data_IF_227614395453
#
_entry.id   IF_227614395453
#
_cell.length_a   1.000
_cell.length_b   1.000
_cell.length_c   1.000
_cell.angle_alpha   90.00
_cell.angle_beta   90.00
_cell.angle_gamma   90.00
#
_symmetry.space_group_name_H-M   'P 1'
#
loop_
_entity.id
_entity.type
_entity.pdbx_description
1 polymer ?
#
# COMPACT_ATOMS: atom_id res chain seq x y z
N UNK A 1 3.44 -24.78 -20.38
CA UNK A 1 2.15 -24.65 -19.84
C UNK A 1 2.87 -24.88 -18.47
N UNK A 2 2.80 -24.28 -17.34
CA UNK A 2 2.45 -24.05 -16.04
C UNK A 2 1.93 -22.82 -15.28
N UNK A 3 0.74 -23.09 -15.69
CA UNK A 3 -0.23 -22.14 -14.42
C UNK A 3 0.03 -21.93 -13.31
N UNK A 4 0.29 -20.36 -12.89
CA UNK A 4 0.30 -20.01 -11.58
C UNK A 4 -1.31 -19.61 -11.71
N UNK A 5 -2.61 -20.06 -10.88
CA UNK A 5 -2.89 -19.87 -9.90
C UNK A 5 -3.53 -18.47 -9.93
N UNK A 6 -5.11 -18.46 -10.49
CA UNK A 6 -5.64 -17.40 -10.03
C UNK A 6 -5.89 -16.87 -8.71
N UNK A 7 -4.62 -16.38 -8.25
CA UNK A 7 -4.98 -15.31 -7.36
C UNK A 7 -5.89 -14.03 -7.61
N UNK A 8 -6.41 -13.75 -7.04
CA UNK A 8 -6.94 -12.25 -7.91
C UNK A 8 -6.00 -11.33 -8.43
N UNK A 9 -6.13 -10.78 -9.61
CA UNK A 9 -4.67 -10.44 -10.30
C UNK A 9 -4.92 -9.21 -9.39
N UNK A 10 -3.98 -8.76 -8.17
CA UNK A 10 -3.84 -7.90 -7.53
C UNK A 10 -2.64 -7.35 -8.29
N UNK A 11 -2.91 -6.22 -9.67
CA UNK A 11 -2.56 -5.43 -10.61
C UNK A 11 -1.02 -4.55 -9.59
N UNK A 12 0.23 -4.77 -10.31
CA UNK A 12 1.57 -3.92 -9.75
C UNK A 12 0.45 -2.59 -9.13
N UNK A 13 -0.21 -1.97 -9.92
CA UNK A 13 -0.66 -0.64 -9.24
C UNK A 13 -1.52 -1.00 -7.67
N UNK A 14 -2.43 -1.78 -8.05
CA UNK A 14 -2.98 -1.49 -6.43
C UNK A 14 -2.43 -2.26 -5.26
N UNK A 15 -1.15 -2.95 -6.03
CA UNK A 15 0.31 -3.30 -4.34
C UNK A 15 0.53 -2.35 -4.12
N UNK A 16 1.09 -1.30 -5.50
CA UNK A 16 1.84 -0.48 -4.72
C UNK A 16 0.95 0.50 -3.82
N UNK A 17 -0.54 0.87 -4.24
CA UNK A 17 -0.99 1.71 -3.69
C UNK A 17 -0.85 1.05 -2.27
N UNK A 18 -1.34 -0.26 -2.15
CA UNK A 18 -1.73 -1.01 -0.36
C UNK A 18 -0.62 -0.33 -0.01
N UNK A 19 0.95 -1.03 -0.64
CA UNK A 19 2.24 -0.33 0.05
C UNK A 19 2.11 1.12 0.51
N UNK A 20 1.87 2.24 -0.12
CA UNK A 20 1.78 3.39 0.21
C UNK A 20 0.61 3.72 1.84
N UNK A 21 -0.31 2.82 1.43
CA UNK A 21 -1.44 3.10 2.30
C UNK A 21 -1.49 2.78 3.32
N UNK A 22 -0.83 1.79 3.49
CA UNK A 22 0.41 0.71 4.67
C UNK A 22 1.00 1.78 5.35
N UNK A 23 1.56 2.29 4.81
CA UNK A 23 3.27 3.10 5.25
C UNK A 23 2.21 4.31 5.87
N UNK A 24 1.03 5.20 5.01
CA UNK A 24 1.07 5.90 5.76
C UNK A 24 -0.04 5.35 6.70
N UNK A 25 -0.48 4.73 7.03
CA UNK A 25 -1.57 4.22 8.60
C UNK A 25 -0.52 4.55 9.23
N UNK A 26 0.77 4.14 9.47
CA UNK A 26 1.65 4.10 10.45
C UNK A 26 2.36 5.41 10.40
N UNK A 27 2.81 6.29 9.61
CA UNK A 27 3.11 7.45 9.72
C UNK A 27 1.92 8.57 10.01
N UNK A 28 0.94 8.34 10.36
CA UNK A 28 -0.49 9.29 9.74
C UNK A 28 -0.54 10.43 8.67
N UNK A 29 0.57 10.54 8.21
CA UNK A 29 0.66 11.85 7.39
C UNK A 29 2.14 11.81 6.78
N UNK A 30 2.44 12.00 5.37
CA UNK A 30 4.10 11.79 4.81
C UNK A 30 3.72 12.28 3.57
N UNK A 31 4.66 13.14 3.16
CA UNK A 31 4.82 14.08 1.84
C UNK A 31 4.94 12.53 0.83
N UNK A 32 4.89 12.96 -0.62
CA UNK A 32 5.41 12.04 -1.77
C UNK A 32 6.21 12.04 -1.72
N UNK A 33 7.49 13.13 -1.05
CA UNK A 33 8.96 12.76 -1.31
C UNK A 33 9.36 11.07 -0.21
N UNK A 34 8.93 11.36 1.05
CA UNK A 34 8.94 10.59 1.87
C UNK A 34 8.43 9.26 1.72
N UNK A 35 7.02 8.94 0.84
CA UNK A 35 6.34 7.91 0.48
C UNK A 35 7.41 7.38 -0.15
N UNK A 36 7.98 7.87 -1.26
CA UNK A 36 8.70 7.54 -2.37
C UNK A 36 10.15 7.12 -1.96
N UNK A 37 10.95 7.52 -0.72
CA UNK A 37 11.70 7.36 -0.14
C UNK A 37 11.41 6.05 0.62
N UNK A 38 10.92 5.81 1.34
CA UNK A 38 10.01 4.43 2.15
C UNK A 38 9.79 3.26 1.14
N UNK A 39 8.73 3.86 0.46
CA UNK A 39 8.35 2.61 -0.23
C UNK A 39 9.05 1.84 -1.80
N UNK A 40 10.13 3.14 -1.65
CA UNK A 40 11.06 2.61 -3.08
C UNK A 40 10.31 3.17 -4.77
N UNK A 41 9.34 3.37 -4.54
CA UNK A 41 8.05 3.37 -5.50
C UNK A 41 8.24 4.62 -6.51
N UNK A 42 9.07 4.73 -7.34
CA UNK A 42 8.92 6.09 -8.24
C UNK A 42 7.28 6.54 -8.94
N UNK A 43 6.50 6.28 -9.02
CA UNK A 43 5.21 6.26 -9.27
C UNK A 43 4.49 6.44 -8.11
N UNK A 44 5.01 6.65 -6.85
CA UNK A 44 3.78 6.96 -5.77
C UNK A 44 3.39 8.06 -5.94
N UNK A 45 4.17 9.81 -6.82
CA UNK A 45 3.73 10.63 -6.56
C UNK A 45 1.97 10.28 -8.02
N UNK A 46 2.11 9.29 -8.41
CA UNK A 46 0.59 9.55 -9.97
C UNK A 46 -0.15 8.26 -8.95
N UNK A 47 0.34 7.56 -8.08
CA UNK A 47 -0.74 6.68 -7.33
C UNK A 47 -1.64 7.74 -6.26
N UNK A 48 -1.19 8.33 -5.24
CA UNK A 48 -1.60 9.58 -4.72
C UNK A 48 -2.98 10.72 -5.83
N UNK A 49 -2.27 10.92 -6.25
CA UNK A 49 -2.79 11.84 -7.06
C UNK A 49 -4.14 11.43 -7.76
N UNK A 50 -3.87 10.38 -8.20
CA UNK A 50 -5.17 9.41 -9.11
C UNK A 50 -6.11 9.39 -7.86
N UNK A 51 -5.58 8.13 -7.19
CA UNK A 51 -6.53 8.45 -5.76
C UNK A 51 -8.24 7.55 -6.48
N UNK A 52 -7.67 6.76 -7.09
CA UNK A 52 -8.73 6.12 -7.82
C UNK A 52 -9.78 5.43 -6.98
N UNK A 53 -9.16 5.13 -5.77
CA UNK A 53 -10.33 4.56 -4.71
C UNK A 53 -10.41 5.75 -3.23
N UNK A 54 -10.30 6.64 -3.76
CA UNK A 54 -10.43 7.34 -2.13
C UNK A 54 -9.53 7.61 -1.03
N UNK A 55 -8.54 6.41 -1.13
CA UNK A 55 -7.62 5.99 -0.11
C UNK A 55 -6.80 7.21 0.62
N UNK A 56 -6.88 8.02 -0.16
CA UNK A 56 -5.69 9.12 0.40
C UNK A 56 -6.13 10.70 0.26
N UNK A 57 -5.81 11.70 1.36
CA UNK A 57 -6.41 12.41 1.46
C UNK A 57 -5.47 13.63 1.33
N UNK A 58 -5.48 14.37 0.67
CA UNK A 58 -4.27 15.93 0.58
C UNK A 58 -4.85 16.91 2.35
N UNK A 59 -3.72 16.97 2.94
CA UNK A 59 -4.24 18.13 3.93
C UNK A 59 -3.41 18.96 4.46
N UNK A 60 -1.96 19.03 3.41
CA UNK A 60 -1.34 20.00 3.12
C UNK A 60 -0.76 19.95 1.57
N UNK A 61 0.30 21.27 1.42
CA UNK A 61 1.25 20.90 -0.03
C UNK A 61 1.96 20.01 0.07
N UNK A 62 2.21 19.16 -0.83
CA UNK A 62 2.41 17.59 -0.74
C UNK A 62 3.09 16.86 0.32
N UNK A 63 1.52 16.90 0.89
CA UNK A 63 1.20 15.87 2.38
C UNK A 63 0.19 15.40 2.00
N UNK A 64 0.29 14.07 2.18
CA UNK A 64 -1.12 13.27 1.91
C UNK A 64 -1.20 12.20 3.20
N UNK A 65 -2.61 12.26 3.93
CA UNK A 65 -2.84 11.20 4.90
C UNK A 65 -3.29 10.12 4.38
N UNK A 66 -3.96 8.63 5.46
CA UNK A 66 -4.75 8.16 4.87
C UNK A 66 -6.24 8.41 5.42
N UNK A 67 -6.95 8.14 4.19
CA UNK A 67 -8.55 8.66 4.83
C UNK A 67 -9.22 7.38 5.85
N UNK A 68 -10.29 7.10 6.24
CA UNK A 68 -11.38 6.38 7.16
C UNK A 68 -11.35 4.92 5.84
N UNK A 69 -11.73 5.14 4.68
CA UNK A 69 -11.77 4.33 3.45
C UNK A 69 -10.70 3.62 3.18
N UNK A 70 -9.60 4.39 3.13
CA UNK A 70 -7.83 3.70 3.20
C UNK A 70 -7.51 2.86 4.59
N UNK A 71 -7.99 3.17 5.94
CA UNK A 71 -7.44 2.51 6.45
C UNK A 71 -8.39 1.52 7.01
N UNK A 72 -9.83 1.67 6.05
CA UNK A 72 -10.62 0.35 6.17
C UNK A 72 -10.24 -0.47 4.89
N UNK A 73 -9.46 -0.27 4.23
CA UNK A 73 -8.91 -1.28 2.83
C UNK A 73 -7.46 -1.81 3.31
N UNK A 74 -6.58 -0.76 4.03
CA UNK A 74 -5.71 -1.64 4.31
C UNK A 74 -5.55 -2.99 5.70
N UNK A 75 -6.83 -2.31 6.87
CA UNK A 75 -7.28 -3.60 7.63
C UNK A 75 -7.64 -4.82 6.78
N UNK A 76 -8.81 -4.56 5.48
CA UNK A 76 -9.68 -5.45 4.92
C UNK A 76 -8.53 -5.94 3.78
N UNK A 77 -7.00 -5.72 3.38
CA UNK A 77 -5.70 -6.01 2.66
C UNK A 77 -4.92 -6.86 3.44
N UNK A 78 -4.74 -6.34 4.22
CA UNK A 78 -3.94 -6.55 5.52
C UNK A 78 -3.11 -7.85 5.27
N UNK A 79 -4.34 -9.19 5.11
CA UNK A 79 -4.08 -10.52 4.51
C UNK A 79 -3.03 -10.52 3.74
N UNK A 80 -3.38 -9.77 2.69
CA UNK A 80 -3.11 -9.52 1.04
C UNK A 80 -1.20 -8.55 0.89
N UNK A 81 -1.19 -7.64 1.89
CA UNK A 81 0.14 -6.92 2.14
C UNK A 81 1.17 -8.78 2.95
N UNK A 82 0.62 -9.41 3.55
CA UNK A 82 1.03 -10.36 4.70
C UNK A 82 1.91 -11.43 3.52
N UNK A 83 0.67 -11.94 2.36
CA UNK A 83 1.29 -12.57 1.35
C UNK A 83 2.46 -12.26 0.70
N UNK A 84 2.42 -10.49 0.81
CA UNK A 84 3.63 -10.12 -0.37
C UNK A 84 4.73 -9.96 0.08
N UNK A 85 4.59 -9.86 1.89
CA UNK A 85 6.09 -9.54 2.39
C UNK A 85 6.36 -11.25 2.31
N UNK A 86 7.62 -11.54 1.88
CA UNK A 86 8.45 -12.54 1.85
C UNK A 86 8.49 -12.97 3.49
N UNK A 87 7.55 -13.96 3.68
CA UNK A 87 7.98 -14.74 4.90
C UNK A 87 9.89 -15.05 4.69
N UNK A 88 10.09 -14.16 5.71
CA UNK A 88 10.83 -14.55 6.69
C UNK A 88 10.62 -15.97 7.67
N UNK A 89 10.73 -17.11 6.75
CA UNK A 89 9.96 -17.99 7.65
C UNK A 89 10.68 -18.51 8.46
N UNK A 90 10.52 -18.14 9.77
CA UNK A 90 11.22 -18.14 11.03
C UNK A 90 10.58 -17.64 11.85
N UNK A 91 8.91 -17.82 12.40
CA UNK A 91 9.26 -18.64 13.62
C UNK A 91 7.83 -19.48 13.63
N UNK A 92 7.36 -20.42 13.50
CA UNK A 92 6.37 -21.85 13.33
C UNK A 92 7.18 -21.75 15.00
N UNK A 93 6.10 -21.51 16.10
CA UNK A 93 5.58 -21.84 17.23
C UNK A 93 4.33 -21.47 18.25
N UNK A 94 3.55 -21.90 19.07
CA UNK A 94 3.37 -23.58 18.88
C UNK A 94 1.65 -23.52 18.61
#
# INVERSE_FOLDING_TARGET
MGGSTGQPIVTVYREQALRIAAYLATAQAATVAQVRADTGIQRSGGILQQNYYGWFTRIRHGTYTLSAAGHEAVQAYAHVLRAFTPPCQGEQLP
#
